data_IF_980796598513
#
_entry.id   IF_980796598513
#
_cell.length_a   1.000
_cell.length_b   1.000
_cell.length_c   1.000
_cell.angle_alpha   90.00
_cell.angle_beta   90.00
_cell.angle_gamma   90.00
#
_symmetry.space_group_name_H-M   'P 1'
#
loop_
_entity.id
_entity.type
_entity.pdbx_description
1 polymer ?
#
# COMPACT_ATOMS: atom_id res chain seq x y z
N UNK A 1 -2.45 -10.93 -19.08
CA UNK A 1 -2.21 -10.32 -18.27
C UNK A 1 -2.14 -8.67 -18.72
N UNK A 2 -3.37 -8.33 -18.37
CA UNK A 2 -3.60 -7.34 -19.19
C UNK A 2 -4.88 -6.29 -18.08
N UNK A 3 -5.68 -6.72 -16.97
CA UNK A 3 -6.25 -6.63 -15.65
C UNK A 3 -5.02 -5.87 -14.61
N UNK A 4 -3.47 -6.21 -14.40
CA UNK A 4 -3.26 -5.67 -14.12
C UNK A 4 -2.82 -4.12 -14.09
N UNK A 5 -2.27 -4.13 -15.45
CA UNK A 5 -2.33 -2.57 -15.45
C UNK A 5 -3.37 -1.77 -15.20
N UNK A 6 -4.25 -1.90 -16.63
CA UNK A 6 -5.88 -1.08 -15.26
C UNK A 6 -5.95 -1.24 -13.99
N UNK A 7 -5.81 -2.08 -13.24
CA UNK A 7 -5.62 -2.04 -11.42
C UNK A 7 -5.23 -1.02 -11.13
N UNK A 8 -3.50 -1.64 -11.47
CA UNK A 8 -2.59 -0.27 -10.82
C UNK A 8 -2.70 1.22 -11.16
N UNK A 9 -3.53 1.33 -12.60
CA UNK A 9 -3.90 2.73 -13.09
C UNK A 9 -5.25 3.10 -12.40
N UNK A 10 -6.10 2.46 -11.71
CA UNK A 10 -7.10 2.65 -11.31
C UNK A 10 -6.70 2.82 -9.74
N UNK A 11 -5.83 2.05 -8.93
CA UNK A 11 -5.42 2.20 -7.55
C UNK A 11 -4.83 3.85 -7.00
N UNK A 12 -3.86 4.02 -8.28
CA UNK A 12 -3.12 5.14 -8.38
C UNK A 12 -4.36 6.40 -8.49
N UNK A 13 -4.58 5.96 -9.89
CA UNK A 13 -6.24 7.64 -9.59
C UNK A 13 -6.75 7.14 -7.97
N UNK A 14 -6.97 6.63 -7.86
CA UNK A 14 -8.08 6.24 -6.27
C UNK A 14 -6.68 6.56 -5.05
N UNK A 15 -5.65 7.10 -5.08
CA UNK A 15 -4.35 7.12 -4.13
C UNK A 15 -3.88 8.45 -4.70
N UNK A 16 -4.39 9.18 -5.16
CA UNK A 16 -3.08 10.14 -6.24
C UNK A 16 -3.67 11.87 -4.85
N UNK A 17 -4.73 11.95 -4.60
CA UNK A 17 -4.42 13.21 -3.23
C UNK A 17 -3.67 12.12 -2.25
N UNK A 18 -3.42 11.36 -1.74
CA UNK A 18 -2.35 10.87 -0.62
C UNK A 18 -1.21 10.64 -1.38
N UNK A 19 -0.65 10.55 -2.60
CA UNK A 19 0.65 10.88 -2.99
C UNK A 19 1.15 12.44 -3.55
N UNK A 20 1.24 12.42 -1.90
CA UNK A 20 2.26 13.46 -1.76
C UNK A 20 3.57 13.40 -1.08
N UNK A 21 5.05 14.53 -1.40
CA UNK A 21 6.47 14.07 -1.21
C UNK A 21 5.80 14.53 0.86
N UNK A 22 7.29 14.10 1.31
CA UNK A 22 7.46 13.84 2.62
C UNK A 22 6.13 13.83 3.64
N UNK A 23 4.94 13.06 3.32
CA UNK A 23 4.05 12.47 3.89
C UNK A 23 3.95 11.21 4.35
N UNK A 24 3.05 10.86 5.78
CA UNK A 24 3.18 9.43 5.95
C UNK A 24 2.25 8.98 4.73
N UNK A 25 2.94 7.47 4.94
CA UNK A 25 3.08 6.33 3.31
C UNK A 25 1.37 5.44 4.25
N UNK A 26 0.93 4.70 3.17
CA UNK A 26 -0.15 3.82 3.30
C UNK A 26 0.49 2.38 2.12
N UNK A 27 -0.01 1.12 2.84
CA UNK A 27 -0.06 0.22 1.75
C UNK A 27 -0.81 -0.63 1.33
N UNK A 28 -1.32 -1.01 0.01
CA UNK A 28 -2.38 -2.03 -0.13
C UNK A 28 -1.73 -3.09 -1.08
N UNK A 29 -2.88 -4.67 -0.34
CA UNK A 29 -2.49 -5.61 -0.84
C UNK A 29 -3.82 -6.01 -1.61
N UNK A 30 -3.77 -7.20 -2.27
CA UNK A 30 -4.97 -7.61 -2.70
C UNK A 30 -4.35 -9.09 -2.93
N UNK A 31 -5.09 -9.85 -2.24
CA UNK A 31 -5.17 -11.59 -2.50
C UNK A 31 -6.18 -11.75 -3.50
N UNK A 32 -6.06 -12.92 -4.20
CA UNK A 32 -7.37 -13.21 -5.19
C UNK A 32 -6.91 -14.60 -5.43
N UNK A 33 -7.83 -15.92 -5.36
CA UNK A 33 -7.20 -16.79 -5.70
C UNK A 33 -6.05 -17.78 -4.85
N UNK A 34 -5.93 -17.26 -3.78
CA UNK A 34 -5.14 -17.47 -2.65
C UNK A 34 -3.61 -17.44 -3.22
N UNK A 35 -3.50 -16.27 -4.23
CA UNK A 35 -2.19 -15.38 -4.32
C UNK A 35 -2.20 -13.85 -4.15
N UNK A 36 -1.23 -13.34 -4.50
CA UNK A 36 -1.25 -12.11 -3.96
C UNK A 36 -1.35 -11.97 -5.63
N UNK A 37 -2.35 -11.06 -6.05
CA UNK A 37 -2.76 -10.20 -6.70
C UNK A 37 -2.23 -8.90 -7.42
N UNK A 38 -1.75 -8.40 -6.12
CA UNK A 38 -1.13 -6.96 -5.92
C UNK A 38 -0.27 -6.41 -4.88
N UNK A 39 0.50 -5.75 -4.85
CA UNK A 39 0.99 -5.59 -3.01
C UNK A 39 1.36 -4.05 -3.48
N UNK A 40 1.23 -2.65 -3.06
CA UNK A 40 2.16 -1.75 -3.47
C UNK A 40 2.49 -0.49 -2.25
N UNK A 41 3.22 -0.19 -1.90
CA UNK A 41 3.35 0.99 -0.72
C UNK A 41 3.66 2.68 -1.67
N UNK A 42 2.87 3.19 -0.99
CA UNK A 42 3.24 4.88 -1.25
C UNK A 42 3.45 5.39 -0.30
N UNK A 43 4.62 6.66 -0.42
CA UNK A 43 5.15 7.47 0.44
C UNK A 43 5.75 6.93 1.86
N UNK A 44 6.22 7.36 3.12
CA UNK A 44 7.38 7.03 4.04
C UNK A 44 6.49 6.55 4.98
N UNK A 45 6.77 5.42 5.71
CA UNK A 45 7.16 4.57 6.80
C UNK A 45 7.99 5.69 7.90
N UNK A 46 8.73 6.62 7.75
CA UNK A 46 9.74 7.02 8.31
C UNK A 46 9.93 8.55 7.94
N UNK A 47 9.37 10.12 8.14
CA UNK A 47 9.96 11.02 7.75
C UNK A 47 10.74 11.33 7.79
N UNK A 48 11.44 11.42 9.11
CA UNK A 48 12.78 11.79 9.41
C UNK A 48 13.71 11.05 9.08
N UNK A 49 13.89 9.70 8.56
CA UNK A 49 14.45 8.91 8.18
C UNK A 49 14.62 8.52 6.75
N UNK A 50 13.60 9.39 5.86
CA UNK A 50 12.93 9.10 4.66
C UNK A 50 12.48 7.58 4.06
N UNK A 51 12.58 6.96 5.28
CA UNK A 51 12.21 5.42 5.05
C UNK A 51 10.91 5.30 4.38
N UNK A 52 10.83 4.58 2.92
CA UNK A 52 9.68 4.80 2.50
C UNK A 52 8.43 3.22 2.70
N UNK A 53 7.46 3.52 2.52
CA UNK A 53 6.26 2.38 2.62
C UNK A 53 7.18 1.18 1.61
N UNK A 54 7.18 -0.31 1.76
CA UNK A 54 7.30 -1.31 0.93
C UNK A 54 6.71 -1.90 1.08
N UNK A 55 5.88 -3.16 0.25
CA UNK A 55 4.48 -4.40 0.71
C UNK A 55 5.01 -5.38 1.55
N UNK A 56 6.86 -4.60 2.25
CA UNK A 56 7.05 -5.90 3.42
C UNK A 56 7.20 -4.65 5.03
N UNK A 57 6.93 -3.68 4.49
CA UNK A 57 7.05 -3.01 5.49
C UNK A 57 5.82 -2.92 6.96
N UNK A 58 6.19 -3.11 8.07
CA UNK A 58 4.67 -3.87 9.35
C UNK A 58 4.47 -2.38 9.69
N UNK A 59 3.10 -2.66 10.45
CA UNK A 59 2.27 -2.05 10.54
C UNK A 59 1.36 -2.34 12.14
N UNK A 60 1.12 -1.31 12.62
CA UNK A 60 0.36 -1.94 13.73
C UNK A 60 -1.00 -2.08 14.10
N UNK A 61 -1.64 -2.76 13.47
CA UNK A 61 -2.53 -3.04 13.18
C UNK A 61 -4.27 -2.93 13.98
N UNK A 62 -3.83 -2.32 15.09
CA UNK A 62 -4.81 -1.83 16.38
C UNK A 62 -6.01 -2.81 16.29
N UNK A 63 -6.95 -2.51 16.03
CA UNK A 63 -8.77 -3.29 16.33
C UNK A 63 -8.61 -4.48 15.42
N UNK A 64 -7.97 -4.19 14.36
CA UNK A 64 -7.62 -5.28 13.08
C UNK A 64 -7.46 -6.89 13.68
N UNK A 65 -6.38 -6.90 14.89
CA UNK A 65 -5.81 -7.75 15.76
C UNK A 65 -7.27 -8.64 16.01
N UNK A 66 -8.67 -7.79 16.33
CA UNK A 66 -9.41 -8.90 17.38
C UNK A 66 -9.92 -9.95 16.68
N UNK A 67 -9.50 -10.32 15.75
CA UNK A 67 -10.07 -11.93 14.56
C UNK A 67 -9.35 -12.73 14.69
N UNK A 68 -8.13 -12.79 15.46
CA UNK A 68 -7.01 -13.22 15.97
C UNK A 68 -7.05 -13.84 16.99
#
# INVERSE_FOLDING_TARGET
MFWAQSFEDSVDSLLASYDRPDVPGLALGVIKDDRTFYAKGWRMADLEQQIPITPNSVFDVASVSKQF
#
